data_IF_326314721780
#
_entry.id   IF_326314721780
#
_cell.length_a   1.000
_cell.length_b   1.000
_cell.length_c   1.000
_cell.angle_alpha   90.00
_cell.angle_beta   90.00
_cell.angle_gamma   90.00
#
_symmetry.space_group_name_H-M   'P 1'
#
loop_
_entity.id
_entity.type
_entity.pdbx_description
1 polymer ?
#
# COMPACT_ATOMS: atom_id res chain seq x y z
N UNK A 1 8.34 5.32 -2.16
CA UNK A 1 8.87 5.13 -1.06
C UNK A 1 10.05 6.66 -1.21
N UNK A 2 10.53 6.74 -1.91
CA UNK A 2 11.78 8.30 -2.08
C UNK A 2 10.76 9.85 -1.75
N UNK A 3 9.78 9.54 -2.37
CA UNK A 3 9.09 10.77 -2.30
C UNK A 3 8.42 10.88 -0.57
N UNK A 4 7.81 9.45 0.10
CA UNK A 4 7.35 9.77 1.42
C UNK A 4 8.73 9.63 1.95
N UNK A 5 9.86 9.38 1.84
CA UNK A 5 11.36 9.33 2.64
C UNK A 5 10.96 10.81 3.41
N UNK A 6 11.31 12.07 1.59
CA UNK A 6 11.20 13.32 2.09
C UNK A 6 10.55 13.99 3.02
N UNK A 7 9.22 13.51 2.94
CA UNK A 7 8.03 13.81 3.85
C UNK A 7 7.89 13.69 4.94
N UNK A 8 8.72 12.41 5.31
CA UNK A 8 9.60 12.55 6.77
C UNK A 8 10.27 13.14 7.20
N UNK A 9 11.66 13.09 6.42
CA UNK A 9 12.75 14.23 6.60
C UNK A 9 11.92 15.75 6.80
N UNK A 10 11.44 16.18 6.01
CA UNK A 10 10.41 17.45 5.91
C UNK A 10 9.82 17.97 7.54
N UNK A 11 8.95 16.67 8.26
CA UNK A 11 8.71 16.44 9.20
C UNK A 11 9.82 16.53 10.33
N UNK A 12 10.92 15.81 10.13
CA UNK A 12 11.92 16.14 11.50
C UNK A 12 12.36 17.00 11.27
N UNK A 13 12.74 17.98 10.21
CA UNK A 13 13.38 19.46 9.99
C UNK A 13 12.69 20.43 11.08
N UNK A 14 11.39 19.90 11.00
CA UNK A 14 10.45 20.79 11.35
C UNK A 14 9.66 20.31 13.15
N UNK A 15 10.44 19.97 13.33
CA UNK A 15 10.52 18.90 14.85
C UNK A 15 9.14 18.16 14.96
N UNK A 16 8.60 17.59 14.24
CA UNK A 16 7.11 17.39 13.95
C UNK A 16 7.47 15.84 13.99
N UNK A 17 8.20 14.90 13.35
CA UNK A 17 8.12 13.59 13.49
C UNK A 17 8.05 12.94 14.58
N UNK A 18 8.35 13.46 16.00
CA UNK A 18 8.56 12.59 17.29
C UNK A 18 6.46 13.10 17.87
N UNK A 19 6.46 13.79 17.22
CA UNK A 19 4.85 13.97 17.68
C UNK A 19 3.83 12.70 16.99
N UNK A 20 4.00 12.37 15.54
CA UNK A 20 3.51 11.39 14.94
C UNK A 20 3.33 10.55 15.90
N UNK A 21 1.91 10.12 16.54
CA UNK A 21 1.69 8.88 17.19
C UNK A 21 1.15 7.95 16.15
N UNK A 22 0.21 7.55 14.87
CA UNK A 22 0.11 6.72 13.87
C UNK A 22 -0.25 7.27 12.74
N UNK A 23 1.10 5.81 11.82
CA UNK A 23 1.02 5.73 10.85
C UNK A 23 0.50 4.92 9.86
N UNK A 24 -0.65 5.52 9.17
CA UNK A 24 -1.23 4.62 8.09
C UNK A 24 -0.53 4.78 6.84
N UNK A 25 -0.59 3.24 6.28
CA UNK A 25 0.05 3.23 4.88
C UNK A 25 -0.37 2.25 3.84
N UNK A 26 -0.21 2.19 3.01
CA UNK A 26 -0.37 1.47 1.65
C UNK A 26 0.93 1.25 0.70
N UNK A 27 0.73 0.53 -0.49
CA UNK A 27 1.55 0.08 -1.60
C UNK A 27 2.99 0.10 -0.82
N UNK A 28 3.72 0.84 -2.38
CA UNK A 28 5.54 1.85 -1.51
C UNK A 28 5.43 2.31 -0.31
N UNK A 29 4.47 2.95 -0.09
CA UNK A 29 4.22 3.46 1.40
C UNK A 29 4.43 2.32 2.73
N UNK A 30 3.94 1.73 2.65
CA UNK A 30 3.49 0.56 3.27
C UNK A 30 5.47 0.01 3.77
N UNK A 31 6.02 -0.43 2.30
CA UNK A 31 7.39 -0.66 2.27
C UNK A 31 8.22 0.15 3.76
N UNK A 32 7.87 1.59 3.05
CA UNK A 32 9.11 2.88 3.90
C UNK A 32 8.21 2.83 5.36
N UNK A 33 7.11 2.90 5.48
CA UNK A 33 6.50 2.50 6.96
C UNK A 33 7.35 1.72 7.96
N UNK A 34 7.30 0.36 7.30
CA UNK A 34 7.44 -1.02 7.67
C UNK A 34 9.30 -1.00 8.53
N UNK A 35 9.74 -0.16 7.05
CA UNK A 35 11.30 0.22 7.73
C UNK A 35 11.41 1.27 8.58
N UNK A 36 10.61 1.90 8.81
CA UNK A 36 10.69 3.15 9.69
C UNK A 36 10.49 2.53 11.06
N UNK A 37 9.14 1.96 11.23
CA UNK A 37 8.99 1.52 12.19
C UNK A 37 9.56 0.22 12.65
N UNK A 38 10.57 -0.39 11.90
CA UNK A 38 10.95 -2.00 12.60
C UNK A 38 12.82 -1.41 12.51
N UNK A 39 13.31 -0.70 11.68
CA UNK A 39 15.03 -0.85 11.81
C UNK A 39 15.17 0.18 13.17
N UNK A 40 16.13 -0.48 13.73
CA UNK A 40 16.92 0.17 15.01
C UNK A 40 17.80 1.64 14.46
N UNK A 41 17.84 2.27 15.60
CA UNK A 41 18.53 3.29 15.56
C UNK A 41 17.76 4.49 15.39
N UNK A 42 18.65 5.73 14.94
CA UNK A 42 17.95 6.99 14.34
C UNK A 42 17.46 7.07 13.33
N UNK A 43 16.71 8.39 12.95
CA UNK A 43 16.16 8.66 11.90
C UNK A 43 17.65 8.56 10.59
N UNK A 44 18.95 8.81 10.82
CA UNK A 44 19.19 8.98 9.79
C UNK A 44 20.46 7.46 9.43
N UNK A 45 20.06 6.42 10.37
CA UNK A 45 20.20 5.06 10.08
C UNK A 45 19.23 4.39 9.11
N UNK A 46 17.85 4.86 9.41
CA UNK A 46 16.61 4.23 8.80
C UNK A 46 16.85 5.26 7.27
N UNK A 47 17.52 6.32 7.19
CA UNK A 47 17.39 6.77 5.76
C UNK A 47 18.66 6.61 5.16
N UNK A 48 19.66 6.20 5.66
CA UNK A 48 21.07 4.93 5.27
C UNK A 48 20.22 4.16 4.23
N UNK A 49 19.41 3.09 5.48
CA UNK A 49 18.99 2.17 5.38
C UNK A 49 18.06 2.41 3.60
N UNK A 50 17.28 2.41 3.87
CA UNK A 50 15.86 3.19 2.65
C UNK A 50 16.57 3.82 1.42
N UNK A 51 18.06 4.27 1.90
CA UNK A 51 18.59 4.87 0.28
C UNK A 51 19.35 3.81 -0.36
N UNK A 52 19.95 2.73 0.55
CA UNK A 52 20.47 1.74 -0.18
C UNK A 52 19.76 0.96 -0.34
N UNK A 53 18.23 0.41 -0.04
CA UNK A 53 17.39 0.09 -0.57
C UNK A 53 16.73 0.39 -1.71
N UNK A 54 16.56 1.66 -1.50
CA UNK A 54 16.00 2.38 -3.13
C UNK A 54 16.95 2.15 -4.20
N UNK A 55 18.04 2.58 -3.56
CA UNK A 55 19.43 2.06 -5.01
C UNK A 55 19.50 0.49 -5.69
N UNK A 56 19.55 -0.26 -5.02
CA UNK A 56 19.32 -1.59 -4.90
C UNK A 56 18.13 -2.58 -5.80
N UNK A 57 16.65 -1.62 -5.66
CA UNK A 57 15.84 -2.02 -5.86
C UNK A 57 14.80 -3.70 -5.26
N UNK A 58 14.27 -3.92 -6.02
CA UNK A 58 13.57 -5.64 -5.76
C UNK A 58 13.33 -6.42 -6.49
N UNK A 59 13.88 -5.85 -7.81
CA UNK A 59 14.00 -6.60 -9.23
C UNK A 59 14.80 -7.86 -8.78
N UNK A 60 16.35 -7.36 -9.19
CA UNK A 60 17.25 -8.70 -8.69
C UNK A 60 17.01 -9.24 -7.89
N UNK A 61 17.07 -8.89 -6.38
CA UNK A 61 16.89 -10.06 -5.40
C UNK A 61 16.04 -10.64 -5.54
N UNK A 62 14.68 -10.61 -5.84
CA UNK A 62 13.46 -11.24 -6.21
C UNK A 62 13.83 -12.62 -7.21
N UNK A 63 14.48 -11.94 -8.66
CA UNK A 63 15.50 -12.81 -9.50
C UNK A 63 16.34 -13.95 -8.52
N UNK A 64 16.75 -13.27 -8.00
CA UNK A 64 18.29 -14.22 -7.14
C UNK A 64 17.23 -15.13 -6.23
N UNK A 65 16.11 -14.81 -5.63
CA UNK A 65 15.44 -15.24 -4.43
C UNK A 65 14.57 -16.49 -5.29
N UNK A 66 14.14 -16.29 -6.75
CA UNK A 66 13.37 -16.86 -7.75
C UNK A 66 14.18 -18.36 -7.89
N UNK A 67 15.59 -18.12 -8.09
CA UNK A 67 16.37 -19.18 -8.51
C UNK A 67 16.93 -20.16 -7.79
N UNK A 68 17.45 -19.24 -6.28
CA UNK A 68 18.07 -19.88 -5.09
C UNK A 68 17.38 -20.49 -3.70
N UNK A 69 16.26 -20.51 -4.26
CA UNK A 69 15.22 -20.79 -3.10
C UNK A 69 13.91 -21.21 -3.77
N UNK A 70 12.96 -22.21 -2.88
CA UNK A 70 12.57 -23.31 -3.20
C UNK A 70 11.40 -22.14 -3.95
N UNK A 71 10.82 -21.05 -3.52
CA UNK A 71 10.03 -19.98 -4.06
C UNK A 71 9.53 -20.16 -5.41
N UNK A 72 11.02 -20.02 -6.51
CA UNK A 72 11.00 -20.14 -7.67
C UNK A 72 9.66 -21.36 -8.69
N UNK A 73 10.45 -22.84 -7.51
CA UNK A 73 9.49 -23.59 -8.23
C UNK A 73 8.46 -23.88 -7.52
N UNK A 74 7.85 -23.10 -6.11
CA UNK A 74 6.56 -23.47 -6.02
C UNK A 74 5.89 -22.55 -6.83
N UNK A 75 6.35 -21.57 -7.14
CA UNK A 75 5.28 -20.19 -7.78
C UNK A 75 5.32 -20.62 -9.48
N UNK A 76 6.22 -21.61 -9.60
CA UNK A 76 6.01 -21.94 -11.56
C UNK A 76 4.92 -23.43 -11.00
N UNK A 77 5.03 -23.89 -9.65
CA UNK A 77 3.93 -25.42 -9.46
C UNK A 77 3.00 -24.55 -9.44
N UNK A 78 2.50 -23.41 -8.44
CA UNK A 78 1.55 -23.05 -8.72
C UNK A 78 1.22 -22.11 -9.47
N UNK A 79 1.52 -22.06 -10.80
CA UNK A 79 1.26 -21.35 -11.98
C UNK A 79 0.68 -22.88 -12.90
N UNK A 80 1.21 -23.32 -12.80
CA UNK A 80 0.95 -24.65 -13.78
C UNK A 80 -0.20 -25.13 -13.53
N UNK A 81 -0.28 -25.45 -12.35
CA UNK A 81 -1.43 -26.31 -11.37
C UNK A 81 -2.76 -25.74 -11.67
N UNK A 82 -2.81 -24.08 -11.87
CA UNK A 82 -3.61 -23.18 -11.73
C UNK A 82 -3.72 -23.11 -13.11
N UNK A 83 -3.21 -23.15 -14.05
CA UNK A 83 -3.19 -22.88 -15.78
C UNK A 83 -3.94 -23.94 -16.10
N UNK A 84 -3.73 -25.18 -15.73
CA UNK A 84 -4.45 -26.76 -16.09
C UNK A 84 -6.06 -26.74 -15.80
N UNK A 85 -6.10 -26.29 -14.20
CA UNK A 85 -7.51 -26.33 -13.95
C UNK A 85 -8.38 -25.54 -14.59
N UNK A 86 -7.42 -24.38 -15.39
CA UNK A 86 -8.42 -23.22 -15.85
C UNK A 86 -8.22 -23.61 -17.14
N UNK A 87 -7.52 -24.51 -17.59
CA UNK A 87 -7.81 -24.96 -19.31
C UNK A 87 -8.74 -26.10 -19.44
N UNK A 88 -8.71 -26.99 -18.04
CA UNK A 88 -9.81 -28.15 -17.96
C UNK A 88 -11.41 -27.23 -17.88
N UNK A 89 -10.87 -26.52 -16.74
CA UNK A 89 -12.88 -26.11 -16.70
C UNK A 89 -13.13 -25.16 -18.38
N UNK A 90 -12.23 -24.74 -18.98
CA UNK A 90 -12.92 -24.37 -20.11
C UNK A 90 -12.94 -24.95 -21.00
N UNK A 91 -12.15 -25.92 -21.60
CA UNK A 91 -12.34 -27.18 -22.11
C UNK A 91 -13.72 -27.98 -21.79
N UNK A 92 -14.32 -28.53 -20.49
CA UNK A 92 -15.37 -28.71 -20.13
C UNK A 92 -16.33 -28.08 -20.23
N UNK A 93 -16.24 -26.77 -20.09
CA UNK A 93 -17.30 -25.60 -20.14
C UNK A 93 -18.25 -25.29 -21.44
N UNK A 94 -16.74 -25.47 -22.63
CA UNK A 94 -17.35 -25.19 -24.24
C UNK A 94 -18.59 -26.22 -24.08
N UNK A 95 -19.00 -27.10 -24.20
CA UNK A 95 -20.29 -28.47 -24.36
C UNK A 95 -21.01 -28.25 -23.84
N UNK A 96 -21.01 -27.17 -22.64
CA UNK A 96 -22.00 -26.93 -21.81
C UNK A 96 -22.69 -25.49 -21.88
N UNK A 97 -22.09 -24.14 -22.77
CA UNK A 97 -22.25 -23.20 -22.99
C UNK A 97 -23.68 -23.09 -23.70
N UNK A 98 -24.32 -24.20 -24.41
CA UNK A 98 -25.41 -24.28 -25.51
C UNK A 98 -26.61 -24.61 -23.87
N UNK A 99 -26.11 -25.78 -22.83
CA UNK A 99 -27.15 -25.62 -21.87
C UNK A 99 -27.24 -24.51 -21.02
N UNK A 100 -28.58 -24.14 -20.98
CA UNK A 100 -29.37 -23.23 -20.05
C UNK A 100 -28.63 -23.42 -18.54
N UNK A 101 -27.96 -22.49 -17.73
CA UNK A 101 -27.64 -22.41 -16.32
C UNK A 101 -26.67 -23.22 -15.83
N UNK A 102 -25.91 -24.03 -16.89
CA UNK A 102 -24.99 -24.69 -16.47
C UNK A 102 -23.49 -24.25 -15.73
N UNK A 103 -23.28 -22.98 -15.90
CA UNK A 103 -22.10 -21.90 -14.96
C UNK A 103 -22.82 -21.58 -13.68
N UNK A 104 -23.64 -22.13 -13.25
CA UNK A 104 -24.43 -21.71 -11.70
C UNK A 104 -23.88 -22.89 -11.35
N UNK A 105 -24.89 -24.38 -12.04
CA UNK A 105 -24.77 -25.33 -11.99
C UNK A 105 -23.29 -26.02 -11.58
N UNK A 106 -21.67 -25.69 -11.77
CA UNK A 106 -21.38 -25.86 -12.07
C UNK A 106 -19.74 -24.53 -11.68
N UNK A 107 -20.17 -24.45 -10.54
CA UNK A 107 -19.24 -22.78 -9.97
C UNK A 107 -17.58 -22.94 -9.82
N UNK A 108 -16.94 -24.14 -10.14
CA UNK A 108 -15.51 -23.92 -10.66
C UNK A 108 -15.25 -23.83 -11.73
N UNK A 109 -16.77 -23.82 -12.77
CA UNK A 109 -15.83 -23.88 -14.02
C UNK A 109 -15.68 -22.08 -14.46
N UNK A 110 -16.07 -21.34 -13.77
CA UNK A 110 -15.65 -19.82 -13.47
C UNK A 110 -15.00 -19.39 -12.46
N UNK A 111 -14.70 -20.06 -11.35
CA UNK A 111 -13.72 -19.56 -10.32
C UNK A 111 -12.88 -20.75 -9.68
N UNK A 112 -11.35 -20.91 -9.74
CA UNK A 112 -11.15 -22.03 -8.93
C UNK A 112 -10.80 -22.46 -7.65
N UNK A 113 -11.31 -23.75 -7.80
CA UNK A 113 -10.80 -24.23 -6.13
C UNK A 113 -9.77 -24.17 -5.71
N UNK A 114 -8.91 -24.17 -6.47
CA UNK A 114 -7.08 -24.09 -6.16
C UNK A 114 -6.74 -23.14 -5.81
N UNK A 115 -6.24 -23.17 -5.07
CA UNK A 115 -5.32 -21.78 -3.82
C UNK A 115 -4.14 -21.42 -4.78
N UNK A 116 -3.70 -20.37 -4.70
CA UNK A 116 -2.36 -19.48 -5.73
C UNK A 116 -1.18 -19.38 -3.97
N UNK A 117 -1.24 -20.47 -3.99
CA UNK A 117 -0.35 -20.64 -3.07
C UNK A 117 1.39 -20.20 -2.76
N UNK A 118 1.52 -19.83 -4.04
CA UNK A 118 2.91 -19.13 -4.42
C UNK A 118 2.88 -18.42 -5.79
N UNK A 119 3.54 -17.71 -5.53
CA UNK A 119 3.16 -16.51 -7.09
C UNK A 119 5.02 -15.80 -6.86
N UNK A 120 4.80 -14.57 -7.77
CA UNK A 120 5.74 -13.75 -8.06
C UNK A 120 5.98 -12.72 -6.78
N UNK A 121 4.30 -12.56 -5.74
CA UNK A 121 4.26 -11.79 -5.22
C UNK A 121 4.82 -12.44 -3.56
N UNK A 122 4.67 -14.03 -3.87
CA UNK A 122 5.81 -14.70 -2.57
C UNK A 122 6.81 -14.36 -2.53
N UNK A 123 7.58 -14.71 -3.34
CA UNK A 123 9.04 -14.25 -4.39
C UNK A 123 9.02 -13.14 -3.20
N UNK A 124 8.55 -11.86 -3.68
CA UNK A 124 8.62 -10.77 -3.79
C UNK A 124 8.59 -10.50 -1.78
N UNK A 125 7.41 -11.38 -1.17
CA UNK A 125 7.67 -11.28 0.49
C UNK A 125 9.03 -11.74 0.83
N UNK A 126 9.72 -12.96 0.17
CA UNK A 126 11.07 -13.05 0.61
C UNK A 126 12.19 -12.40 0.81
N UNK A 127 12.18 -11.35 -0.47
CA UNK A 127 12.75 -10.29 -0.42
C UNK A 127 12.50 -9.38 0.69
N UNK A 128 11.27 -8.98 1.16
CA UNK A 128 10.82 -7.83 1.98
C UNK A 128 11.17 -8.40 3.71
N UNK A 129 11.01 -9.72 3.53
CA UNK A 129 11.59 -10.90 5.00
C UNK A 129 13.22 -10.78 5.25
N UNK A 130 13.54 -10.81 4.42
CA UNK A 130 15.20 -10.59 4.37
C UNK A 130 15.60 -9.03 4.71
N UNK A 131 14.68 -8.30 4.06
CA UNK A 131 14.98 -6.91 4.37
C UNK A 131 14.37 -6.63 5.40
N UNK A 132 13.31 -6.74 6.03
CA UNK A 132 13.28 -6.64 7.65
C UNK A 132 13.76 -7.32 8.65
N UNK A 133 14.84 -8.03 8.10
CA UNK A 133 15.18 -9.17 9.63
C UNK A 133 14.56 -10.10 9.86
N UNK A 134 13.36 -10.82 8.91
CA UNK A 134 12.32 -11.95 9.49
C UNK A 134 11.22 -11.49 10.40
N UNK A 135 11.12 -10.40 10.78
CA UNK A 135 10.20 -9.73 11.59
C UNK A 135 9.13 -9.97 11.57
N UNK A 136 8.02 -10.36 12.91
CA UNK A 136 6.77 -10.29 12.96
C UNK A 136 6.24 -9.05 13.36
N UNK A 137 5.04 -8.77 13.23
CA UNK A 137 4.06 -7.72 13.21
C UNK A 137 3.90 -7.36 15.03
N UNK A 138 4.16 -8.36 15.70
CA UNK A 138 4.33 -8.26 17.35
C UNK A 138 5.25 -7.92 18.15
N UNK A 139 6.31 -8.03 16.79
CA UNK A 139 7.81 -7.33 17.45
C UNK A 139 8.26 -5.73 16.79
N UNK A 140 7.42 -5.37 16.04
CA UNK A 140 7.02 -3.90 15.52
C UNK A 140 8.10 -2.91 16.97
N UNK A 141 8.36 -2.07 16.84
CA UNK A 141 8.75 -1.22 17.84
C UNK A 141 7.76 -0.26 18.26
N UNK A 142 8.14 -0.22 19.58
CA UNK A 142 6.97 0.91 20.81
C UNK A 142 7.53 2.21 20.81
N UNK A 143 8.85 2.45 20.36
CA UNK A 143 9.11 3.80 20.44
C UNK A 143 8.96 4.38 19.19
N UNK A 144 8.31 3.79 18.09
CA UNK A 144 7.56 4.39 16.48
C UNK A 144 6.56 4.47 16.93
N UNK A 145 5.94 5.54 16.10
CA UNK A 145 4.53 5.66 15.20
C UNK A 145 3.65 4.16 15.50
N UNK A 146 2.49 4.46 15.96
CA UNK A 146 1.97 2.91 15.67
C UNK A 146 1.50 2.76 14.22
N UNK A 147 2.00 1.78 13.53
CA UNK A 147 2.00 1.36 12.23
C UNK A 147 0.47 0.50 12.16
N UNK A 148 -0.15 0.99 11.05
CA UNK A 148 -1.16 0.45 9.83
C UNK A 148 -0.90 0.55 8.79
N UNK A 149 -0.84 -0.91 8.28
CA UNK A 149 -0.84 -1.35 7.08
C UNK A 149 -1.71 -1.89 6.61
N UNK A 150 -2.60 -0.88 5.31
CA UNK A 150 -3.60 -1.69 4.75
C UNK A 150 -3.63 -1.85 3.54
N UNK A 151 -4.13 -2.93 3.58
CA UNK A 151 -4.31 -4.04 2.21
C UNK A 151 -5.92 -4.37 1.99
N UNK A 152 -6.25 -4.33 0.68
CA UNK A 152 -7.57 -5.22 -0.01
C UNK A 152 -7.90 -6.38 -0.19
N UNK A 153 -8.92 -6.95 0.58
CA UNK A 153 -9.52 -8.45 0.63
C UNK A 153 -10.07 -8.19 -0.32
N UNK A 154 -10.51 -9.12 -1.46
CA UNK A 154 -11.10 -9.22 -2.78
C UNK A 154 -12.26 -9.54 -2.86
N UNK A 155 -12.13 -10.56 -1.81
CA UNK A 155 -13.46 -11.66 -2.06
C UNK A 155 -14.48 -10.53 -1.38
N UNK A 156 -14.12 -10.02 -0.13
CA UNK A 156 -14.70 -9.09 1.03
C UNK A 156 -15.02 -7.71 0.23
N UNK A 157 -14.43 -7.31 -0.41
CA UNK A 157 -14.50 -6.11 -1.41
C UNK A 157 -14.16 -4.33 -0.07
N UNK A 158 -13.06 -5.19 0.98
CA UNK A 158 -13.09 -4.67 2.43
C UNK A 158 -11.77 -4.40 2.99
N UNK A 159 -11.15 -3.58 3.09
CA UNK A 159 -9.63 -3.33 3.75
C UNK A 159 -9.53 -4.40 4.78
N UNK A 160 -8.26 -4.85 4.56
CA UNK A 160 -7.61 -5.37 5.80
C UNK A 160 -6.96 -4.87 6.48
N UNK A 161 -6.60 -4.53 7.54
CA UNK A 161 -5.44 -3.97 8.71
C UNK A 161 -4.29 -4.86 8.96
N UNK A 162 -3.21 -4.61 9.07
CA UNK A 162 -2.39 -5.39 9.95
C UNK A 162 -1.72 -4.29 10.61
N UNK A 163 -1.66 -4.26 12.05
CA UNK A 163 -0.78 -4.11 13.09
C UNK A 163 -0.35 -4.75 14.03
N UNK A 164 0.73 -3.98 14.62
CA UNK A 164 1.40 -4.81 15.45
C UNK A 164 0.84 -6.18 16.71
N UNK A 165 -0.38 -5.67 16.95
CA UNK A 165 -1.28 -6.30 18.27
C UNK A 165 -2.24 -7.58 17.54
N UNK A 166 -3.11 -6.48 16.06
CA UNK A 166 -4.09 -7.42 15.58
C UNK A 166 -3.93 -7.31 14.40
N UNK A 167 -5.05 -8.33 13.35
CA UNK A 167 -4.82 -7.70 12.28
C UNK A 167 -6.51 -7.95 11.69
N UNK A 168 -7.17 -7.12 11.16
CA UNK A 168 -8.60 -7.00 11.39
C UNK A 168 -9.58 -6.50 10.14
N UNK A 169 -10.46 -6.95 9.84
CA UNK A 169 -11.16 -7.10 9.08
C UNK A 169 -12.53 -7.17 9.10
N UNK A 170 -13.69 -6.40 8.74
CA UNK A 170 -14.72 -5.77 9.70
C UNK A 170 -16.15 -7.01 8.87
N UNK A 171 -15.43 -7.59 7.71
CA UNK A 171 -16.39 -8.85 7.62
C UNK A 171 -16.12 -9.89 7.98
N UNK A 172 -14.71 -10.60 8.73
CA UNK A 172 -14.37 -11.79 9.02
C UNK A 172 -14.10 -11.57 10.38
N UNK A 173 -13.85 -10.05 11.21
CA UNK A 173 -13.55 -9.85 12.77
C UNK A 173 -11.77 -9.74 12.57
N UNK A 174 -11.71 -10.30 14.14
CA UNK A 174 -9.91 -10.28 14.37
C UNK A 174 -9.32 -11.33 14.46
N UNK A 175 -7.94 -10.89 13.48
CA UNK A 175 -6.89 -12.39 14.16
C UNK A 175 -5.83 -11.37 14.70
N UNK A 176 -4.77 -12.39 15.38
CA UNK A 176 -3.81 -12.50 15.92
C UNK A 176 -2.67 -12.02 15.14
N UNK A 177 -2.22 -10.93 15.70
CA UNK A 177 -0.61 -10.77 14.62
C UNK A 177 0.47 -11.46 15.23
N UNK A 178 0.29 -12.28 16.42
CA UNK A 178 1.66 -12.91 16.66
C UNK A 178 1.83 -13.64 15.73
N UNK A 179 3.23 -14.09 15.29
CA UNK A 179 3.48 -14.88 14.35
C UNK A 179 3.31 -14.34 12.60
N UNK A 180 2.71 -13.67 13.00
CA UNK A 180 2.67 -12.83 11.33
C UNK A 180 3.63 -12.18 11.13
N UNK A 181 4.46 -12.63 10.09
CA UNK A 181 5.93 -12.05 9.35
C UNK A 181 4.86 -10.99 9.28
N UNK A 182 6.00 -9.24 9.22
CA UNK A 182 5.88 -8.28 8.96
C UNK A 182 6.00 -7.89 7.66
N UNK A 183 6.61 -8.45 6.39
CA UNK A 183 6.80 -9.01 5.20
C UNK A 183 5.34 -9.54 4.64
N UNK A 184 4.54 -10.36 5.30
CA UNK A 184 3.75 -10.71 4.76
C UNK A 184 2.52 -9.16 4.59
N UNK A 185 2.52 -8.59 5.48
CA UNK A 185 1.71 -7.63 5.75
C UNK A 185 1.69 -6.17 4.49
N UNK A 186 3.16 -6.06 4.22
CA UNK A 186 3.39 -5.65 3.49
C UNK A 186 3.75 -5.94 2.13
N UNK A 187 3.83 -7.50 1.99
CA UNK A 187 3.42 -7.87 0.56
C UNK A 187 2.04 -7.95 0.54
N UNK A 188 1.57 -7.96 0.84
CA UNK A 188 0.01 -7.46 1.09
C UNK A 188 -0.73 -6.15 0.07
N UNK A 189 0.30 -5.44 1.07
CA UNK A 189 -0.25 -3.68 0.76
C UNK A 189 0.39 -3.45 -0.40
N UNK A 190 1.57 -3.90 -0.98
CA UNK A 190 2.35 -3.85 -1.90
C UNK A 190 1.68 -4.08 -3.17
N UNK A 191 0.82 -5.30 -3.48
CA UNK A 191 0.50 -5.99 -4.43
C UNK A 191 -0.49 -5.63 -5.03
N UNK A 192 0.44 -4.64 -5.88
CA UNK A 192 -0.36 -3.48 -7.30
C UNK A 192 -1.48 -4.89 -7.85
N UNK A 193 -2.34 -4.87 -8.28
CA UNK A 193 -2.86 -5.93 -8.82
C UNK A 193 -2.93 -6.09 -10.51
N UNK A 194 -2.49 -4.98 -10.73
CA UNK A 194 -1.65 -5.17 -12.80
C UNK A 194 -0.15 -5.64 -12.94
N UNK A 195 0.77 -5.62 -11.88
CA UNK A 195 1.93 -5.84 -11.63
C UNK A 195 2.14 -7.32 -10.68
N UNK A 196 1.81 -7.44 -9.56
CA UNK A 196 1.83 -8.53 -9.08
C UNK A 196 0.51 -9.07 -8.76
N UNK A 197 0.48 -10.82 -8.75
CA UNK A 197 -0.59 -11.63 -8.48
C UNK A 197 -1.41 -11.01 -7.00
N UNK A 198 -2.38 -11.10 -6.35
CA UNK A 198 -3.07 -11.38 -4.95
C UNK A 198 -2.51 -12.58 -4.76
N UNK A 199 -1.96 -12.25 -2.90
CA UNK A 199 -1.90 -13.42 -2.04
C UNK A 199 -3.48 -14.04 -1.47
N UNK A 200 -2.71 -15.17 -1.70
CA UNK A 200 -4.44 -16.39 -1.38
C UNK A 200 -4.03 -16.76 -0.26
N UNK A 201 -4.92 -16.63 1.00
CA UNK A 201 -3.87 -17.19 1.98
C UNK A 201 -4.83 -17.67 2.91
N UNK A 202 -4.79 -18.18 4.01
CA UNK A 202 -5.95 -18.62 4.94
C UNK A 202 -5.25 -18.59 6.36
N UNK A 203 -6.43 -17.65 6.83
CA UNK A 203 -5.98 -17.15 8.40
C UNK A 203 -7.01 -17.33 9.00
N UNK A 204 -7.13 -17.62 10.43
CA UNK A 204 -7.94 -17.80 11.47
C UNK A 204 -8.41 -16.42 11.81
N UNK A 205 -10.18 -16.23 11.92
CA UNK A 205 -10.43 -14.67 12.23
C UNK A 205 -11.58 -15.45 13.11
N UNK A 206 -11.87 -14.33 14.79
CA UNK A 206 -12.87 -14.52 15.35
C UNK A 206 -13.96 -13.33 15.15
N UNK A 207 -15.25 -13.92 15.23
CA UNK A 207 -16.22 -12.72 14.82
C UNK A 207 -17.32 -13.46 16.12
N UNK A 208 -17.58 -12.45 16.91
CA UNK A 208 -18.61 -12.90 17.97
C UNK A 208 -18.52 -13.63 18.20
N UNK A 209 -17.00 -14.30 18.77
CA UNK A 209 -16.91 -15.23 19.89
C UNK A 209 -16.29 -16.74 18.65
N UNK A 210 -16.71 -15.92 17.15
CA UNK A 210 -16.82 -17.92 16.61
C UNK A 210 -15.29 -17.18 15.88
N UNK A 211 -14.75 -18.15 15.97
CA UNK A 211 -13.40 -18.37 15.41
C UNK A 211 -13.71 -19.09 13.98
N UNK A 212 -13.40 -18.52 13.16
CA UNK A 212 -13.39 -19.26 11.64
C UNK A 212 -12.19 -19.45 10.55
N UNK A 213 -11.64 -19.89 10.05
CA UNK A 213 -10.47 -20.16 9.03
C UNK A 213 -10.93 -19.87 7.78
N UNK A 214 -10.84 -18.28 7.85
CA UNK A 214 -11.34 -17.72 6.32
C UNK A 214 -9.58 -17.99 5.58
N UNK A 215 -10.20 -17.78 3.72
CA UNK A 215 -9.69 -17.46 2.82
C UNK A 215 -9.22 -16.81 2.16
N UNK A 216 -8.96 -15.89 2.60
CA UNK A 216 -8.35 -14.40 1.81
C UNK A 216 -7.12 -13.94 0.60
N UNK A 217 -7.75 -13.26 -0.01
CA UNK A 217 -7.59 -12.90 -1.35
C UNK A 217 -7.03 -11.33 -1.21
N UNK A 218 -5.80 -11.42 -0.55
CA UNK A 218 -4.93 -9.87 -0.42
C UNK A 218 -4.26 -9.33 -1.81
N UNK A 219 -4.38 -7.66 -2.09
CA UNK A 219 -4.20 -6.86 -2.72
C UNK A 219 -3.74 -6.07 -2.31
N UNK A 220 -3.08 -4.93 -3.23
CA UNK A 220 -2.78 -3.44 -2.88
C UNK A 220 -3.70 -2.65 -1.87
N UNK A 221 -3.23 -2.10 -0.73
CA UNK A 221 -4.42 -1.47 -0.24
C UNK A 221 -4.96 0.34 -1.23
N UNK A 222 -4.26 -0.13 -1.45
CA UNK A 222 -5.04 1.51 -2.42
C UNK A 222 -5.91 1.11 -3.81
N UNK A 223 -6.49 -0.16 -3.56
CA UNK A 223 -7.29 -0.40 -4.43
C UNK A 223 -8.64 -0.18 -3.39
N UNK A 224 -8.54 -0.22 -2.28
CA UNK A 224 -9.40 0.09 -0.97
C UNK A 224 -9.64 1.75 -0.87
N UNK A 225 -8.11 2.04 -0.48
CA UNK A 225 -7.98 3.54 -0.27
C UNK A 225 -6.79 3.87 -0.35
N UNK A 226 -6.05 4.35 -1.61
CA UNK A 226 -4.82 5.01 -2.05
C UNK A 226 -4.43 5.97 -1.19
N UNK A 227 -5.16 6.03 0.04
CA UNK A 227 -4.37 7.57 0.71
C UNK A 227 -3.80 6.85 1.65
N UNK A 228 -4.82 5.95 2.36
CA UNK A 228 -4.87 4.93 3.66
C UNK A 228 -5.38 5.58 4.89
N UNK A 229 -6.05 6.81 4.44
CA UNK A 229 -6.93 7.45 5.69
C UNK A 229 -8.35 7.13 6.00
N UNK A 230 -8.67 5.69 5.61
CA UNK A 230 -9.68 4.94 5.83
C UNK A 230 -10.01 4.83 7.07
N UNK A 231 -8.69 4.46 8.11
CA UNK A 231 -8.80 4.13 9.54
C UNK A 231 -8.54 5.52 10.08
N UNK A 232 -8.39 6.79 9.41
CA UNK A 232 -8.38 7.93 10.32
C UNK A 232 -9.01 8.87 10.19
N UNK A 233 -10.62 8.50 9.67
CA UNK A 233 -11.83 9.33 9.43
C UNK A 233 -12.20 9.50 11.14
N UNK A 234 -12.55 10.53 11.99
CA UNK A 234 -13.24 10.80 12.87
C UNK A 234 -14.38 10.30 13.58
N UNK A 235 -15.24 10.25 11.93
CA UNK A 235 -16.80 9.66 12.40
C UNK A 235 -16.58 8.32 11.59
N UNK A 236 -15.93 7.50 12.16
CA UNK A 236 -15.64 6.09 11.19
C UNK A 236 -16.45 5.32 12.86
N UNK A 237 -17.88 4.53 12.05
CA UNK A 237 -18.25 3.66 12.93
C UNK A 237 -17.50 2.47 13.44
N UNK A 238 -17.22 2.25 14.89
CA UNK A 238 -16.40 1.02 15.51
C UNK A 238 -16.51 -0.27 15.11
N UNK A 239 -17.89 -0.49 14.77
CA UNK A 239 -18.14 -2.08 14.73
C UNK A 239 -18.05 -2.13 12.96
N UNK A 240 -17.89 -1.08 12.31
CA UNK A 240 -17.07 -1.36 10.77
C UNK A 240 -15.75 -1.01 10.44
N UNK A 241 -15.08 -1.15 11.62
CA UNK A 241 -13.78 -0.61 11.57
C UNK A 241 -12.54 -1.11 12.57
N UNK A 242 -11.75 -0.66 12.40
CA UNK A 242 -10.27 -0.25 13.33
C UNK A 242 -10.70 0.11 14.29
N UNK A 243 -10.07 -0.10 15.95
CA UNK A 243 -10.97 1.53 16.51
C UNK A 243 -9.43 1.76 16.07
N UNK A 244 -9.34 3.40 16.36
CA UNK A 244 -7.73 4.24 16.20
C UNK A 244 -8.53 5.13 16.99
N UNK A 245 -7.17 6.17 18.08
CA UNK A 245 -7.68 7.22 18.84
C UNK A 245 -8.20 8.32 17.94
N UNK A 246 -9.13 8.98 18.07
CA UNK A 246 -9.17 10.70 17.56
C UNK A 246 -7.73 11.12 16.81
N UNK A 247 -8.19 11.85 15.80
CA UNK A 247 -7.24 12.30 15.33
C UNK A 247 -7.17 13.87 15.17
N UNK A 248 -6.75 15.22 15.69
CA UNK A 248 -6.96 16.28 15.12
C UNK A 248 -5.94 16.78 14.42
N UNK A 249 -5.12 16.22 13.91
CA UNK A 249 -4.38 16.74 12.58
C UNK A 249 -4.15 15.38 11.76
N UNK A 250 -3.89 15.55 10.86
CA UNK A 250 -3.86 14.81 9.72
C UNK A 250 -2.79 14.72 8.64
N UNK A 251 -1.75 14.07 8.57
CA UNK A 251 -0.75 14.69 7.07
C UNK A 251 -1.02 13.33 6.23
N UNK A 252 -1.51 13.62 4.95
CA UNK A 252 -1.52 12.98 4.39
C UNK A 252 -0.37 13.02 2.93
N UNK A 253 0.88 11.99 2.60
CA UNK A 253 1.30 12.06 1.62
C UNK A 253 1.36 10.93 0.45
N UNK A 254 0.89 11.89 -0.41
CA UNK A 254 0.26 11.29 -1.88
C UNK A 254 1.54 11.22 -2.90
N UNK A 255 2.08 9.57 -3.43
CA UNK A 255 3.31 10.00 -4.45
C UNK A 255 2.38 9.98 -5.88
N UNK A 256 1.55 8.94 -5.86
CA UNK A 256 0.85 9.25 -7.52
C UNK A 256 0.77 10.43 -8.60
N UNK A 257 1.00 10.02 -9.46
CA UNK A 257 1.29 10.99 -10.48
C UNK A 257 0.06 11.99 -11.08
N UNK A 258 0.61 13.21 -11.60
CA UNK A 258 -0.34 13.95 -12.37
C UNK A 258 -1.40 13.24 -13.14
N UNK A 259 -3.17 14.44 -13.01
CA UNK A 259 -3.72 14.03 -14.28
C UNK A 259 -3.26 13.53 -15.20
N UNK A 260 -2.19 13.54 -16.29
CA UNK A 260 -1.18 13.41 -16.78
C UNK A 260 -2.39 12.70 -17.64
N UNK A 261 -2.70 13.40 -19.37
CA UNK A 261 -3.37 12.60 -20.49
C UNK A 261 -2.83 11.26 -20.98
N UNK A 262 -3.26 9.88 -20.77
CA UNK A 262 -2.36 8.95 -21.25
C UNK A 262 -3.12 8.67 -22.80
N UNK A 263 -2.45 7.89 -23.44
CA UNK A 263 -2.41 7.90 -24.69
C UNK A 263 -3.84 6.96 -24.82
N UNK A 264 -4.74 7.12 -25.53
CA UNK A 264 -5.91 6.08 -26.00
C UNK A 264 -5.52 4.75 -26.10
N UNK A 265 -6.02 3.67 -25.32
CA UNK A 265 -6.20 2.60 -24.90
C UNK A 265 -6.85 1.81 -26.09
N UNK A 266 -6.36 1.22 -26.59
CA UNK A 266 -6.64 0.13 -28.06
C UNK A 266 -7.37 -1.08 -27.48
N UNK A 267 -6.59 -2.07 -27.17
CA UNK A 267 -7.25 -3.44 -26.86
C UNK A 267 -7.72 -3.60 -25.15
N UNK A 268 -8.72 -4.51 -25.42
CA UNK A 268 -9.57 -4.95 -23.95
C UNK A 268 -8.47 -4.87 -22.99
N UNK A 269 -7.31 -4.73 -22.36
CA UNK A 269 -6.85 -5.33 -21.74
C UNK A 269 -6.19 -3.58 -21.66
N UNK A 270 -5.18 -2.72 -22.27
CA UNK A 270 -4.96 -1.31 -21.73
C UNK A 270 -6.46 -0.65 -21.60
N UNK A 271 -7.54 -0.98 -22.44
CA UNK A 271 -8.78 -0.37 -21.79
C UNK A 271 -9.21 -0.61 -20.54
N UNK A 272 -9.34 -2.15 -20.01
CA UNK A 272 -9.36 -2.20 -18.37
C UNK A 272 -8.50 -1.49 -17.56
N UNK A 273 -7.00 -1.63 -18.00
CA UNK A 273 -6.10 -0.48 -17.17
C UNK A 273 -6.78 0.85 -17.00
N UNK A 274 -6.72 1.40 -18.05
CA UNK A 274 -7.75 2.75 -18.00
C UNK A 274 -8.53 2.84 -17.13
N UNK A 275 -9.52 2.08 -17.68
CA UNK A 275 -10.71 2.10 -16.59
C UNK A 275 -10.54 2.06 -15.15
N UNK A 276 -9.85 1.21 -14.80
CA UNK A 276 -8.99 0.92 -13.26
C UNK A 276 -8.18 2.13 -12.81
N UNK A 277 -7.68 2.36 -13.37
CA UNK A 277 -7.02 4.03 -13.19
C UNK A 277 -7.79 5.16 -13.08
N UNK A 278 -8.51 5.26 -13.93
CA UNK A 278 -10.16 6.46 -13.94
C UNK A 278 -10.84 6.37 -12.62
N UNK A 279 -11.31 4.89 -12.69
CA UNK A 279 -12.37 4.76 -11.14
C UNK A 279 -11.20 5.19 -9.75
N UNK A 280 -9.97 4.61 -10.25
CA UNK A 280 -8.97 4.46 -8.43
C UNK A 280 -8.34 6.26 -8.70
N UNK A 281 -8.46 7.16 -9.79
CA UNK A 281 -8.14 8.29 -9.60
C UNK A 281 -9.21 9.23 -9.19
N UNK A 282 -10.84 8.83 -9.73
CA UNK A 282 -12.17 9.31 -8.95
C UNK A 282 -12.04 9.05 -7.70
N UNK A 283 -12.24 7.96 -6.68
CA UNK A 283 -11.61 7.74 -5.48
C UNK A 283 -11.25 8.54 -4.85
N UNK A 284 -9.64 8.50 -5.33
CA UNK A 284 -8.55 9.05 -4.71
C UNK A 284 -9.14 10.98 -4.32
N UNK A 285 -9.51 11.28 -5.47
CA UNK A 285 -10.21 12.70 -5.10
C UNK A 285 -11.01 12.95 -4.47
N UNK A 286 -12.25 11.97 -4.27
CA UNK A 286 -13.09 11.96 -3.25
C UNK A 286 -12.54 11.78 -1.45
N UNK A 287 -11.37 11.11 -2.04
CA UNK A 287 -10.91 11.14 -0.26
C UNK A 287 -10.24 12.04 -0.07
N UNK A 288 -9.61 13.22 -1.10
CA UNK A 288 -9.16 13.74 -0.58
C UNK A 288 -9.66 15.41 -0.68
N UNK A 289 -11.14 15.30 -1.45
CA UNK A 289 -11.98 15.64 -0.65
C UNK A 289 -12.44 15.74 0.32
N UNK A 290 -12.92 14.88 1.06
CA UNK A 290 -13.14 14.18 2.22
C UNK A 290 -12.21 15.39 3.24
N UNK A 291 -11.54 15.38 2.75
CA UNK A 291 -10.16 16.40 4.31
C UNK A 291 -10.49 17.34 3.93
N UNK A 292 -11.25 18.54 3.36
CA UNK A 292 -11.59 19.37 3.27
C UNK A 292 -12.74 19.50 3.66
N UNK A 293 -13.44 18.86 3.18
CA UNK A 293 -15.17 19.10 4.59
C UNK A 293 -15.22 18.54 5.69
N UNK A 294 -14.04 17.48 6.11
CA UNK A 294 -13.89 17.44 7.38
C UNK A 294 -13.40 19.01 8.03
N UNK A 295 -12.47 18.84 7.26
CA UNK A 295 -11.81 20.51 8.07
C UNK A 295 -12.51 21.51 7.79
N UNK A 296 -13.19 21.79 6.86
CA UNK A 296 -14.14 23.34 6.84
C UNK A 296 -15.50 22.64 7.74
N UNK A 297 -15.61 21.20 8.46
CA UNK A 297 -17.00 21.26 8.99
C UNK A 297 -16.43 21.39 10.96
N UNK A 298 -14.91 21.64 10.57
CA UNK A 298 -14.85 21.48 12.28
C UNK A 298 -14.22 20.13 12.99
N UNK A 299 -14.81 19.08 12.00
CA UNK A 299 -14.42 17.86 12.50
C UNK A 299 -13.35 17.70 12.87
N UNK A 300 -11.66 17.61 11.90
CA UNK A 300 -10.86 18.10 12.26
C UNK A 300 -10.17 19.33 12.05
N UNK A 301 -8.95 19.51 12.75
CA UNK A 301 -8.34 20.81 12.37
C UNK A 301 -7.36 20.62 11.26
N UNK A 302 -6.58 21.93 10.84
CA UNK A 302 -5.94 21.83 9.62
C UNK A 302 -4.93 20.85 9.53
N UNK A 303 -5.26 20.46 8.22
CA UNK A 303 -4.58 19.04 7.66
C UNK A 303 -3.47 19.78 6.67
N UNK A 304 -2.64 18.98 6.15
CA UNK A 304 -1.42 18.79 5.18
C UNK A 304 -1.83 17.79 4.38
N UNK A 305 -1.91 18.39 3.25
CA UNK A 305 -1.44 17.30 1.86
C UNK A 305 -0.55 17.40 0.92
N UNK A 306 0.56 16.74 0.94
CA UNK A 306 1.85 16.77 -0.24
C UNK A 306 1.79 15.50 -0.78
N UNK A 307 1.23 16.23 -1.99
CA UNK A 307 0.77 15.50 -3.05
C UNK A 307 2.39 15.80 -4.12
N UNK A 308 3.14 14.92 -4.79
CA UNK A 308 4.33 14.86 -5.53
C UNK A 308 4.14 15.84 -6.82
N UNK A 309 2.47 15.64 -7.55
CA UNK A 309 2.33 16.13 -8.38
C UNK A 309 1.41 17.63 -7.97
N UNK A 310 2.19 18.00 -7.25
CA UNK A 310 1.24 19.48 -6.52
C UNK A 310 2.00 20.21 -7.37
N UNK A 311 0.46 21.60 -8.10
CA UNK A 311 1.09 22.47 -9.20
C UNK A 311 1.99 23.37 -8.11
N UNK A 312 3.09 23.83 -8.32
CA UNK A 312 3.63 24.80 -7.73
C UNK A 312 3.41 25.81 -7.38
N UNK A 313 2.79 26.53 -8.72
CA UNK A 313 1.95 27.82 -8.78
C UNK A 313 1.35 28.28 -7.53
N UNK A 314 0.65 27.33 -6.99
CA UNK A 314 -0.18 26.95 -5.93
C UNK A 314 0.25 26.90 -4.47
N UNK A 315 1.46 26.84 -4.22
CA UNK A 315 2.36 26.97 -3.18
C UNK A 315 2.04 28.44 -2.48
N UNK A 316 1.49 29.24 -1.60
CA UNK A 316 1.62 30.12 -1.39
C UNK A 316 2.95 30.59 -0.67
N UNK A 317 3.64 29.53 0.04
CA UNK A 317 5.06 30.12 1.06
C UNK A 317 6.04 28.46 0.39
N UNK A 318 6.38 28.97 -0.76
CA UNK A 318 7.18 28.00 -1.37
C UNK A 318 9.21 28.10 -0.44
N UNK A 319 9.33 27.29 -0.24
CA UNK A 319 10.71 27.08 0.74
C UNK A 319 11.79 27.56 -0.24
N UNK A 320 13.17 28.09 -0.03
CA UNK A 320 13.62 27.73 -0.65
C UNK A 320 14.56 26.69 -1.04
N UNK A 321 15.24 26.58 -2.66
CA UNK A 321 15.29 25.04 -3.43
C UNK A 321 14.47 24.03 -3.05
N UNK A 322 13.05 24.59 -3.52
CA UNK A 322 11.96 23.79 -3.89
C UNK A 322 12.21 22.95 -4.95
N UNK A 323 12.76 21.46 -4.80
CA UNK A 323 12.48 20.68 -5.96
C UNK A 323 10.94 20.89 -6.40
N UNK A 324 10.76 20.73 -7.98
CA UNK A 324 9.50 21.44 -8.88
C UNK A 324 9.00 20.18 -8.94
N UNK A 325 7.38 20.18 -9.19
CA UNK A 325 6.74 19.08 -10.05
C UNK A 325 7.28 18.27 -11.30
N UNK A 326 8.12 19.31 -11.56
CA UNK A 326 8.31 19.29 -13.19
C UNK A 326 9.82 18.11 -13.27
N UNK A 327 10.50 18.57 -12.32
CA UNK A 327 11.82 18.10 -11.71
C UNK A 327 11.28 16.40 -11.56
N UNK A 328 10.51 15.95 -10.63
CA UNK A 328 10.13 15.15 -10.40
C UNK A 328 9.26 14.38 -10.98
N UNK A 329 8.78 14.32 -11.94
CA UNK A 329 7.74 14.40 -12.97
C UNK A 329 8.34 12.58 -13.75
N UNK A 330 7.69 11.99 -14.17
CA UNK A 330 7.54 10.72 -15.12
C UNK A 330 8.47 10.09 -14.64
N UNK A 331 9.29 9.80 -13.19
CA UNK A 331 9.93 8.63 -12.93
C UNK A 331 8.84 6.95 -12.42
N UNK A 332 8.84 6.39 -13.27
CA UNK A 332 8.36 5.42 -13.18
C UNK A 332 8.11 4.36 -11.57
N UNK A 333 6.47 4.56 -12.08
CA UNK A 333 6.24 3.83 -10.37
C UNK A 333 6.77 2.13 -10.81
N UNK A 334 7.36 1.55 -10.33
CA UNK A 334 7.90 0.30 -10.26
C UNK A 334 9.07 -0.33 -9.24
N UNK A 335 9.67 -1.39 -9.31
CA UNK A 335 10.18 -1.84 -8.29
C UNK A 335 11.95 -1.84 -8.69
N UNK A 336 12.05 -1.45 -9.71
CA UNK A 336 13.36 -1.49 -10.51
C UNK A 336 14.46 -0.95 -9.76
N UNK A 337 16.21 -0.44 -9.55
CA UNK A 337 16.68 0.06 -8.59
C UNK A 337 16.84 1.51 -9.06
N UNK A 338 16.87 2.58 -8.39
CA UNK A 338 17.15 3.85 -8.22
C UNK A 338 17.88 4.59 -8.66
N UNK A 339 18.79 5.43 -9.36
CA UNK A 339 19.90 6.24 -9.33
C UNK A 339 19.48 7.18 -8.16
N UNK A 340 20.88 7.91 -8.03
CA UNK A 340 21.20 8.47 -6.41
C UNK A 340 20.44 9.88 -6.74
N UNK A 341 21.07 10.00 -7.98
CA UNK A 341 19.79 11.18 -8.89
C UNK A 341 18.37 11.34 -8.15
N UNK A 342 17.30 10.63 -9.03
CA UNK A 342 16.17 10.59 -8.30
C UNK A 342 15.96 9.94 -6.97
N UNK A 343 16.48 9.22 -6.27
CA UNK A 343 16.37 9.29 -5.01
C UNK A 343 16.23 10.77 -4.58
N UNK A 344 17.21 11.30 -4.87
CA UNK A 344 18.00 13.03 -4.29
C UNK A 344 16.52 13.72 -4.84
N UNK A 345 16.19 13.75 -5.83
CA UNK A 345 15.37 14.42 -6.66
C UNK A 345 13.60 14.48 -5.71
N UNK A 346 12.84 13.16 -5.72
CA UNK A 346 11.62 12.77 -5.43
C UNK A 346 11.63 12.47 -3.97
N UNK A 347 12.79 12.84 -2.98
CA UNK A 347 12.65 12.86 -1.71
C UNK A 347 13.00 14.30 -1.51
N UNK A 348 13.95 15.40 -2.28
CA UNK A 348 14.13 16.83 -2.24
C UNK A 348 12.55 17.27 -2.01
N UNK A 349 11.81 16.55 -3.35
CA UNK A 349 10.43 17.37 -3.65
C UNK A 349 9.53 17.09 -2.19
N UNK A 350 9.82 15.63 -1.96
CA UNK A 350 8.99 14.99 -0.11
C UNK A 350 9.04 16.30 0.49
N UNK A 351 10.31 16.09 0.65
CA UNK A 351 10.98 17.22 1.74
C UNK A 351 10.68 18.88 1.55
N UNK A 352 10.67 19.34 0.69
CA UNK A 352 10.18 20.81 -0.03
C UNK A 352 8.86 21.01 0.20
N UNK A 353 8.39 20.23 -0.33
CA UNK A 353 6.63 20.22 0.31
C UNK A 353 5.99 20.03 1.41
N UNK A 354 6.64 19.45 1.57
CA UNK A 354 6.06 18.88 3.39
C UNK A 354 5.90 20.50 3.98
N UNK A 355 7.98 21.35 4.41
CA UNK A 355 7.99 22.27 4.75
C UNK A 355 7.27 22.99 4.06
N UNK A 356 7.23 23.32 3.00
CA UNK A 356 6.35 24.57 2.30
C UNK A 356 4.84 24.66 2.59
N UNK A 357 4.31 23.52 2.96
CA UNK A 357 2.74 23.62 3.43
C UNK A 357 2.70 23.71 5.19
N UNK A 358 3.68 23.19 5.86
CA UNK A 358 3.81 23.64 6.87
C UNK A 358 3.99 25.14 7.11
N UNK A 359 4.69 25.96 6.34
CA UNK A 359 4.15 27.51 6.63
C UNK A 359 3.32 27.96 6.42
N UNK A 360 2.72 27.46 5.11
CA UNK A 360 1.30 27.82 5.17
C UNK A 360 -0.06 27.66 6.15
N UNK A 361 -0.08 26.35 6.03
CA UNK A 361 -0.94 25.55 6.81
C UNK A 361 -0.98 26.27 8.28
N UNK A 362 0.54 25.35 8.99
CA UNK A 362 0.60 25.44 10.25
C UNK A 362 2.15 26.47 10.87
N UNK A 363 2.00 27.38 10.42
CA UNK A 363 2.79 28.68 10.76
C UNK A 363 3.60 28.97 11.98
N UNK A 364 3.18 28.23 13.30
CA UNK A 364 3.04 28.29 14.63
C UNK A 364 4.79 27.12 14.75
N UNK A 365 4.37 25.94 13.88
CA UNK A 365 4.91 24.91 13.81
C UNK A 365 6.13 24.60 12.75
N UNK A 366 6.15 25.83 11.85
CA UNK A 366 7.54 25.96 10.95
C UNK A 366 8.47 26.13 11.42
N UNK A 367 9.18 26.57 12.71
CA UNK A 367 10.11 26.78 13.18
C UNK A 367 11.70 25.88 12.81
#
# INVERSE_FOLDING_TARGET
MAFHLGCLRGLRKAALLDDVTVISSVSGGSVLAALYCSHPGDFDAFEAKTRSVLAAGFVKPALVKAVTSLEGIKALAAFVALAADRLLAFLIGLPLMVVPKSGARFPWLRNSSLRRWASRTTILRSVFDAMLGGMTLDQLRTDRPALILVACELRARAAIYFTRDRIQCWRYGEAKAKDVPLAQAVSASAAFPVLLPALDERMAFTLRDKVTDERIVLTDGGVYDNLGLAPLWPDRDTNISMEVPAFDRIIACRAGYGLAIGNPPSFLAQRMIAVFDSVHARAQNATMKRLFDLSASGKIGPFLLAYIGQDDRRLEKPVPGLVTANESADYPTDFSPMSDHWIDTLSGRGETLVRSLLAEHWPDQAR
#
